data_IF_506639285368
#
_entry.id   IF_506639285368
#
_cell.length_a   1.000
_cell.length_b   1.000
_cell.length_c   1.000
_cell.angle_alpha   90.00
_cell.angle_beta   90.00
_cell.angle_gamma   90.00
#
_symmetry.space_group_name_H-M   'P 1'
#
loop_
_entity.id
_entity.type
_entity.pdbx_description
1 polymer ?
#
# COMPACT_ATOMS: atom_id res chain seq x y z
N UNK A 1 -5.79 2.33 -33.08
CA UNK A 1 -5.70 1.92 -31.45
C UNK A 1 -6.11 3.33 -30.77
N UNK A 2 -7.21 3.11 -30.15
CA UNK A 2 -7.36 4.35 -29.13
C UNK A 2 -6.65 3.91 -27.70
N UNK A 3 -6.20 4.58 -27.72
CA UNK A 3 -5.38 4.29 -26.24
C UNK A 3 -6.10 4.48 -24.89
N UNK A 4 -6.59 3.49 -24.52
CA UNK A 4 -7.69 3.84 -23.38
C UNK A 4 -7.05 4.22 -22.41
N UNK A 5 -7.40 5.63 -21.85
CA UNK A 5 -6.58 6.58 -20.73
C UNK A 5 -7.56 5.49 -19.63
N UNK A 6 -7.07 5.06 -18.79
CA UNK A 6 -6.90 4.37 -17.64
C UNK A 6 -7.30 5.59 -16.52
N UNK A 7 -8.55 6.22 -15.81
CA UNK A 7 -8.33 6.86 -15.23
C UNK A 7 -8.21 6.56 -13.73
N UNK A 8 -7.75 7.87 -13.04
CA UNK A 8 -7.82 7.60 -11.37
C UNK A 8 -9.14 7.22 -11.17
N UNK A 9 -9.94 6.77 -10.80
CA UNK A 9 -11.32 7.12 -9.78
C UNK A 9 -11.15 7.42 -8.45
N UNK A 10 -10.05 7.20 -7.73
CA UNK A 10 -10.05 6.94 -6.19
C UNK A 10 -8.51 7.30 -5.69
N UNK A 11 -7.99 8.12 -5.02
CA UNK A 11 -6.64 7.77 -4.83
C UNK A 11 -6.64 8.36 -2.82
N UNK A 12 -6.37 7.61 -2.18
CA UNK A 12 -6.01 7.26 -0.75
C UNK A 12 -4.45 7.50 -0.55
N UNK A 13 -4.36 9.06 0.28
CA UNK A 13 -3.12 9.54 0.21
C UNK A 13 -2.44 8.76 1.34
N UNK A 14 -1.20 8.93 2.12
CA UNK A 14 -0.59 8.53 2.88
C UNK A 14 -0.79 9.13 4.27
N UNK A 15 -0.88 8.94 5.73
CA UNK A 15 -0.67 9.83 6.88
C UNK A 15 0.62 9.82 7.23
N UNK A 16 1.51 10.49 6.73
CA UNK A 16 2.74 10.84 7.50
C UNK A 16 3.00 11.75 8.88
N UNK A 17 4.26 10.43 9.62
CA UNK A 17 4.86 11.56 10.85
C UNK A 17 5.57 11.96 10.58
N UNK A 18 6.15 13.27 11.12
CA UNK A 18 7.15 13.84 10.67
C UNK A 18 8.42 13.67 11.37
N UNK A 19 8.39 12.76 12.26
CA UNK A 19 9.13 12.46 13.14
C UNK A 19 9.67 11.19 12.31
N UNK A 20 9.72 10.79 10.90
CA UNK A 20 10.64 9.88 10.18
C UNK A 20 10.86 10.56 8.87
N UNK A 21 10.81 11.88 8.80
CA UNK A 21 10.62 12.57 7.21
C UNK A 21 12.06 12.75 6.41
N UNK A 22 13.17 12.29 7.13
CA UNK A 22 14.15 12.17 6.26
C UNK A 22 14.16 10.51 6.14
N UNK A 23 13.62 9.38 6.38
CA UNK A 23 13.72 8.06 6.33
C UNK A 23 12.59 8.21 4.60
N UNK A 24 11.73 8.81 4.64
CA UNK A 24 10.70 9.01 3.77
C UNK A 24 11.42 9.86 2.75
N UNK A 25 12.39 10.84 2.84
CA UNK A 25 12.92 11.69 1.57
C UNK A 25 14.29 10.49 1.12
N UNK A 26 14.92 9.53 1.93
CA UNK A 26 15.93 8.75 1.47
C UNK A 26 14.98 8.01 0.41
N UNK A 27 13.55 7.07 0.53
CA UNK A 27 13.16 6.42 -0.09
C UNK A 27 12.03 6.90 -1.51
N UNK A 28 12.43 8.31 -1.32
CA UNK A 28 12.07 8.95 -2.47
C UNK A 28 10.72 9.25 -1.75
N UNK A 29 9.68 8.70 -0.96
CA UNK A 29 8.33 9.14 -0.73
C UNK A 29 7.79 10.51 -0.41
N UNK A 30 6.42 11.14 -1.01
CA UNK A 30 6.50 11.99 -1.64
C UNK A 30 4.62 11.83 -0.68
N UNK A 31 4.04 13.39 -0.98
CA UNK A 31 2.83 13.50 -0.82
C UNK A 31 1.71 13.07 -1.76
N UNK A 32 2.44 12.56 -3.09
CA UNK A 32 1.28 11.60 -4.16
C UNK A 32 1.51 10.80 -3.71
N UNK A 33 2.33 10.20 -3.13
CA UNK A 33 2.09 8.74 -2.89
C UNK A 33 1.01 8.12 -1.89
N UNK A 34 0.68 6.71 -2.49
CA UNK A 34 -0.80 6.25 -1.83
C UNK A 34 -1.12 4.98 -2.21
N UNK A 35 -2.27 4.82 -1.86
CA UNK A 35 -3.61 3.51 -2.94
C UNK A 35 -4.09 4.59 -4.09
N UNK A 36 -4.10 4.15 -5.54
CA UNK A 36 -5.26 4.87 -6.16
C UNK A 36 -5.49 3.82 -6.72
N UNK A 37 -7.11 3.64 -6.76
CA UNK A 37 -8.15 2.76 -7.06
C UNK A 37 -8.49 3.50 -9.21
N UNK A 38 -8.25 2.48 -10.13
CA UNK A 38 -8.76 2.85 -11.29
C UNK A 38 -9.67 2.31 -12.09
N UNK A 39 -10.44 2.97 -12.65
CA UNK A 39 -11.32 2.67 -13.16
C UNK A 39 -11.48 1.21 -13.81
N UNK A 40 -10.89 0.43 -14.60
CA UNK A 40 -10.29 -1.00 -14.91
C UNK A 40 -10.13 -2.00 -13.65
N UNK A 41 -10.50 -1.09 -11.97
CA UNK A 41 -10.46 -2.15 -11.24
C UNK A 41 -8.71 -2.43 -10.39
N UNK A 42 -7.90 -1.45 -11.23
CA UNK A 42 -6.00 -1.97 -10.55
C UNK A 42 -6.27 -1.27 -9.77
N UNK A 43 -5.65 -1.71 -8.58
CA UNK A 43 -4.99 -1.41 -7.52
C UNK A 43 -3.52 -0.92 -7.70
N UNK A 44 -3.16 0.72 -7.68
CA UNK A 44 -1.51 1.01 -7.52
C UNK A 44 -1.29 1.85 -6.11
N UNK A 45 -0.62 0.70 -5.37
CA UNK A 45 0.15 1.39 -3.97
C UNK A 45 1.58 2.34 -4.31
N UNK A 46 1.85 3.34 -4.09
CA UNK A 46 3.21 3.91 -4.87
C UNK A 46 4.04 4.09 -3.36
N UNK A 47 5.19 4.18 -3.63
CA UNK A 47 5.93 4.56 -2.00
C UNK A 47 7.49 4.79 -2.42
N UNK A 48 7.76 6.06 -2.87
CA UNK A 48 8.57 6.59 -3.32
C UNK A 48 9.08 5.90 -5.12
N UNK A 49 10.36 5.69 -4.70
CA UNK A 49 10.71 4.24 -5.64
C UNK A 49 9.54 3.48 -6.32
N UNK A 50 9.34 3.12 -4.99
CA UNK A 50 8.55 1.66 -5.30
C UNK A 50 7.31 1.63 -5.76
N UNK A 51 6.65 0.42 -5.61
CA UNK A 51 5.14 0.63 -6.15
C UNK A 51 4.72 -1.24 -6.34
N UNK A 52 3.55 -1.16 -5.71
CA UNK A 52 3.05 -2.44 -6.49
C UNK A 52 1.55 -2.17 -6.79
N UNK A 53 1.45 -3.56 -7.76
CA UNK A 53 0.09 -3.34 -8.99
C UNK A 53 -0.28 -4.29 -8.70
N UNK A 54 -2.17 -4.27 -8.48
CA UNK A 54 -2.45 -5.34 -8.40
C UNK A 54 -3.57 -5.03 -9.10
N UNK A 55 -4.49 -6.03 -9.42
CA UNK A 55 -6.10 -5.79 -9.32
C UNK A 55 -7.27 -6.05 -8.12
N UNK A 56 -8.45 -5.53 -8.20
CA UNK A 56 -9.36 -5.84 -7.11
C UNK A 56 -9.96 -7.09 -7.15
N UNK A 57 -9.71 -7.54 -8.24
CA UNK A 57 -10.20 -9.20 -8.00
C UNK A 57 -9.03 -9.93 -7.53
N UNK A 58 -7.79 -9.35 -7.34
CA UNK A 58 -6.88 -10.08 -6.63
C UNK A 58 -6.60 -10.13 -5.16
N UNK A 59 -7.56 -9.27 -4.72
CA UNK A 59 -7.76 -9.02 -3.01
C UNK A 59 -8.53 -9.97 -2.93
N UNK A 60 -8.31 -10.49 -1.52
CA UNK A 60 -8.92 -11.89 -1.03
C UNK A 60 -9.93 -11.44 0.33
N UNK A 61 -9.03 -9.80 0.92
CA UNK A 61 -9.73 -9.75 2.06
C UNK A 61 -8.64 -8.54 2.40
N UNK A 62 -9.37 -7.54 3.24
CA UNK A 62 -8.92 -6.69 3.99
C UNK A 62 -9.42 -6.25 5.25
N UNK A 63 -7.98 -5.93 5.97
CA UNK A 63 -8.17 -5.46 6.92
C UNK A 63 -7.79 -4.34 8.06
N UNK A 64 -8.70 -3.32 8.57
CA UNK A 64 -7.89 -2.21 9.35
C UNK A 64 -7.38 -2.89 10.70
N UNK A 65 -5.92 -2.25 11.02
CA UNK A 65 -5.41 -2.40 11.78
C UNK A 65 -4.23 -1.61 12.13
N UNK A 66 -4.04 -1.85 13.36
CA UNK A 66 -3.08 -0.69 14.34
C UNK A 66 -3.72 0.25 15.51
N UNK A 67 -3.05 -0.05 16.32
CA UNK A 67 -1.32 0.46 16.78
C UNK A 67 -0.79 -0.62 16.78
N UNK A 68 0.55 -0.58 15.90
CA UNK A 68 1.60 -1.52 15.93
C UNK A 68 2.71 -0.61 16.16
N UNK A 69 3.67 -1.88 16.55
CA UNK A 69 5.07 -1.07 16.85
C UNK A 69 5.88 0.07 15.79
N UNK A 70 6.52 0.87 16.64
CA UNK A 70 6.93 1.23 14.90
C UNK A 70 7.84 1.27 14.34
N UNK A 71 8.96 0.78 14.91
CA UNK A 71 10.40 -0.16 14.38
C UNK A 71 9.41 -1.35 13.22
N UNK A 72 8.56 -1.91 13.33
CA UNK A 72 7.61 -3.18 12.59
C UNK A 72 6.85 -1.92 11.95
N UNK A 73 6.38 -1.27 11.62
CA UNK A 73 5.38 -0.60 11.00
C UNK A 73 5.61 0.94 9.98
N UNK A 74 6.94 1.58 10.40
CA UNK A 74 7.33 2.67 9.75
C UNK A 74 9.10 2.35 8.81
N UNK A 75 8.21 2.39 7.51
CA UNK A 75 9.23 2.70 6.43
C UNK A 75 8.97 1.74 5.31
N UNK A 76 9.80 1.09 4.29
CA UNK A 76 9.59 0.03 3.34
C UNK A 76 10.05 -1.29 4.29
N UNK A 77 9.11 -2.15 4.51
CA UNK A 77 9.53 -3.25 5.24
C UNK A 77 8.93 -4.69 4.61
N UNK A 78 9.61 -5.84 5.33
CA UNK A 78 9.18 -6.76 4.86
C UNK A 78 8.96 -7.45 6.09
N UNK A 79 8.37 -8.82 5.87
CA UNK A 79 7.82 -9.65 6.85
C UNK A 79 7.96 -10.96 6.35
N UNK A 80 9.17 -11.82 6.67
CA UNK A 80 9.50 -13.06 6.56
C UNK A 80 8.98 -14.25 6.68
N UNK A 81 8.14 -13.86 7.44
CA UNK A 81 6.56 -15.27 7.99
C UNK A 81 5.68 -15.37 7.23
N UNK A 82 4.96 -13.93 6.44
CA UNK A 82 3.88 -14.11 5.89
C UNK A 82 4.32 -13.25 4.37
N UNK A 83 5.31 -13.10 4.17
CA UNK A 83 5.65 -12.58 3.08
C UNK A 83 5.65 -11.38 2.65
N UNK A 84 5.13 -10.33 3.71
CA UNK A 84 4.21 -9.10 3.76
C UNK A 84 5.40 -8.30 2.99
N UNK A 85 4.93 -7.18 2.35
CA UNK A 85 5.42 -5.62 2.50
C UNK A 85 4.75 -4.37 3.26
N UNK A 86 5.25 -3.69 2.99
CA UNK A 86 4.67 -2.16 3.99
C UNK A 86 4.96 -1.25 3.82
N UNK A 87 4.31 -0.33 3.14
CA UNK A 87 4.55 0.79 2.77
C UNK A 87 4.10 1.75 3.85
N UNK A 88 4.87 1.96 4.74
CA UNK A 88 4.54 2.55 6.21
C UNK A 88 4.58 3.79 6.53
N UNK A 89 3.90 5.19 6.67
CA UNK A 89 4.34 6.66 6.48
C UNK A 89 4.18 6.98 8.45
N UNK A 90 3.47 5.98 8.82
CA UNK A 90 3.30 5.78 10.40
C UNK A 90 2.68 4.26 11.15
N UNK A 91 2.67 4.88 12.26
CA UNK A 91 2.14 3.20 13.13
C UNK A 91 1.08 3.30 13.89
N UNK A 92 0.04 4.17 13.31
CA UNK A 92 -1.00 4.43 14.67
C UNK A 92 -2.05 3.31 13.73
N UNK A 93 -2.52 3.28 12.55
CA UNK A 93 -3.63 3.31 11.81
C UNK A 93 -3.08 2.60 10.11
N UNK A 94 -3.38 2.03 9.80
CA UNK A 94 -3.62 1.03 7.86
C UNK A 94 -4.26 0.31 7.57
N UNK A 95 -4.26 -0.24 6.49
CA UNK A 95 -4.95 -1.63 5.86
C UNK A 95 -3.72 -2.23 5.84
N UNK A 96 -4.10 -3.25 5.99
CA UNK A 96 -3.78 -4.72 5.38
C UNK A 96 -4.55 -5.17 4.65
N UNK A 97 -3.94 -5.56 3.14
CA UNK A 97 -4.52 -6.02 1.99
C UNK A 97 -3.96 -7.45 1.90
N UNK A 98 -5.21 -8.33 1.94
CA UNK A 98 -4.01 -9.94 1.46
C UNK A 98 -4.55 -10.01 0.15
N UNK A 99 -3.95 -10.84 -0.50
CA UNK A 99 -4.15 -11.09 -2.18
C UNK A 99 -4.08 -12.74 -1.90
N UNK A 100 -5.07 -13.05 -3.33
CA UNK A 100 -5.11 -14.16 -3.62
C UNK A 100 -4.27 -14.78 -4.53
N UNK A 101 -3.37 -14.09 -5.46
CA UNK A 101 -1.91 -14.82 -6.14
C UNK A 101 -1.56 -13.32 -5.48
N UNK A 102 0.03 -14.24 -5.19
CA UNK A 102 0.94 -13.20 -4.42
C UNK A 102 1.26 -11.94 -5.50
N UNK A 103 1.53 -10.73 -5.74
CA UNK A 103 2.08 -10.07 -6.09
C UNK A 103 3.80 -10.07 -6.60
N UNK A 104 4.20 -9.76 -7.73
CA UNK A 104 5.39 -9.54 -7.68
C UNK A 104 6.31 -8.63 -6.74
N UNK A 105 7.51 -9.54 -6.84
CA UNK A 105 8.56 -8.54 -5.83
C UNK A 105 8.85 -7.43 -6.05
N UNK A 106 8.75 -6.52 -4.67
CA UNK A 106 9.20 -5.09 -4.97
C UNK A 106 10.47 -5.08 -4.30
N UNK A 107 10.67 -5.91 -3.03
CA UNK A 107 12.13 -5.66 -2.54
C UNK A 107 12.13 -7.42 -2.16
N UNK A 108 13.05 -7.62 -1.33
CA UNK A 108 13.38 -8.98 -0.76
C UNK A 108 13.68 -10.35 -1.81
N UNK A 109 13.59 -10.92 -1.88
CA UNK A 109 13.53 -12.34 -2.64
C UNK A 109 12.33 -13.15 -3.11
N UNK A 110 11.00 -12.37 -2.73
CA UNK A 110 9.74 -13.48 -2.58
C UNK A 110 8.96 -12.25 -3.26
N UNK A 111 7.64 -12.93 -3.62
CA UNK A 111 6.35 -12.72 -3.74
C UNK A 111 5.89 -12.32 -3.04
N UNK A 112 5.06 -10.95 -2.84
CA UNK A 112 4.12 -10.46 -1.56
C UNK A 112 2.65 -11.31 -1.54
N UNK A 113 2.64 -11.82 -0.01
CA UNK A 113 1.08 -12.43 -0.27
C UNK A 113 0.21 -11.05 0.46
N UNK A 114 0.63 -9.85 1.04
CA UNK A 114 -0.02 -8.93 1.82
C UNK A 114 0.86 -7.66 1.24
N UNK A 115 -0.01 -6.85 1.64
CA UNK A 115 0.58 -5.33 1.42
C UNK A 115 -0.12 -4.40 2.66
N UNK A 116 0.91 -3.59 3.38
CA UNK A 116 0.34 -3.00 4.49
C UNK A 116 0.55 -1.84 3.92
N UNK A 117 -0.78 -0.50 3.79
CA UNK A 117 -0.37 0.79 3.76
C UNK A 117 -0.83 1.80 4.69
N UNK A 118 0.10 2.54 5.36
CA UNK A 118 -0.47 3.62 6.10
C UNK A 118 -1.39 5.20 5.75
N UNK A 119 -2.36 4.53 5.11
CA UNK A 119 -3.55 5.64 4.51
C UNK A 119 -3.89 6.47 5.45
N UNK A 120 -4.39 7.58 5.18
CA UNK A 120 -5.32 8.44 5.82
C UNK A 120 -6.30 8.08 6.15
N UNK A 121 -7.38 7.51 5.10
CA UNK A 121 -8.73 6.78 5.31
C UNK A 121 -8.43 5.48 5.25
N UNK A 122 -8.08 4.22 6.14
CA UNK A 122 -8.37 3.25 5.61
C UNK A 122 -9.62 2.41 5.68
N UNK A 123 -10.61 2.62 6.33
CA UNK A 123 -11.74 2.11 6.10
C UNK A 123 -12.63 2.97 5.27
N UNK A 124 -12.54 4.21 4.31
CA UNK A 124 -12.55 4.43 3.17
C UNK A 124 -11.98 3.70 2.21
N UNK A 125 -11.16 3.60 1.87
CA UNK A 125 -10.28 2.48 1.21
C UNK A 125 -10.51 0.85 1.20
N UNK A 126 -10.86 0.57 2.57
CA UNK A 126 -11.69 -1.29 2.53
C UNK A 126 -12.58 -0.92 2.25
N UNK A 127 -13.55 0.07 2.29
CA UNK A 127 -15.19 0.07 1.70
C UNK A 127 -14.88 0.46 0.10
N UNK A 128 -13.84 0.81 -0.47
CA UNK A 128 -14.06 1.05 -2.04
C UNK A 128 -13.15 -0.33 -2.14
N UNK A 129 -12.89 -0.91 -1.85
CA UNK A 129 -11.97 -2.19 -2.12
C UNK A 129 -13.14 -3.23 -1.81
N UNK A 130 -14.51 -3.49 -1.08
CA UNK A 130 -15.40 -3.97 -0.92
C UNK A 130 -14.84 -5.59 -0.30
N UNK A 131 -14.03 -6.02 0.15
CA UNK A 131 -13.28 -7.12 0.53
C UNK A 131 -13.33 -7.19 2.05
#
# INVERSE_FOLDING_TARGET
MKEITTVVTMHFPYRFDRRWCALFLALGVSKNDGLSIYDNGDLVATFGRFKVKTTRDNVSRTLVTGPHRWYTAVGLRLSLTDDSITFGTNHKRGLSIEFVQKVPRVIGFRRHSTLWVSVADPEGLATAIGK
#
